data_IF_884430588084
#
_entry.id   IF_884430588084
#
_cell.length_a   1.000
_cell.length_b   1.000
_cell.length_c   1.000
_cell.angle_alpha   90.00
_cell.angle_beta   90.00
_cell.angle_gamma   90.00
#
_symmetry.space_group_name_H-M   'P 1'
#
loop_
_entity.id
_entity.type
_entity.pdbx_description
1 polymer ?
#
# COMPACT_ATOMS: atom_id res chain seq x y z
N UNK A 1 65.72 13.20 37.24
CA UNK A 1 65.16 12.44 36.45
C UNK A 1 63.36 12.56 35.95
N UNK A 2 63.31 13.01 35.06
CA UNK A 2 61.82 13.37 34.79
C UNK A 2 60.68 11.95 34.55
N UNK A 3 60.05 12.09 34.65
CA UNK A 3 58.54 11.25 35.48
C UNK A 3 58.38 10.28 34.51
N UNK A 4 58.62 11.25 33.13
CA UNK A 4 58.88 10.25 31.85
C UNK A 4 59.62 9.32 31.40
N UNK A 5 60.96 9.44 32.10
CA UNK A 5 62.01 8.44 31.60
C UNK A 5 62.00 7.54 33.07
N UNK A 6 61.31 7.45 34.21
CA UNK A 6 60.80 6.18 34.66
C UNK A 6 59.31 5.79 34.22
N UNK A 7 58.41 5.75 33.97
CA UNK A 7 57.42 5.39 33.52
C UNK A 7 58.13 4.54 32.13
N UNK A 8 58.99 5.17 31.04
CA UNK A 8 59.67 4.36 30.36
C UNK A 8 60.24 3.19 30.96
N UNK A 9 61.50 3.64 31.10
CA UNK A 9 62.13 2.40 32.11
C UNK A 9 61.57 1.40 32.57
N UNK A 10 60.06 1.74 33.37
CA UNK A 10 59.24 0.15 33.46
C UNK A 10 59.04 -0.44 32.39
N UNK A 11 58.73 0.30 31.60
CA UNK A 11 58.21 -0.54 30.34
C UNK A 11 58.39 -1.04 30.07
N UNK A 12 59.90 -0.58 29.52
CA UNK A 12 60.87 -1.56 28.90
C UNK A 12 61.30 -2.35 29.87
N UNK A 13 61.52 -2.59 30.94
CA UNK A 13 62.16 -3.63 31.99
C UNK A 13 61.05 -4.64 32.15
N UNK A 14 59.61 -4.44 31.83
CA UNK A 14 58.42 -5.25 32.03
C UNK A 14 57.76 -5.72 30.74
N UNK A 15 58.85 -5.82 29.77
CA UNK A 15 57.85 -6.01 28.54
C UNK A 15 56.78 -6.66 27.87
N UNK A 16 56.95 -7.77 28.50
CA UNK A 16 56.00 -8.93 28.86
C UNK A 16 54.36 -8.41 28.98
N UNK A 17 54.34 -7.61 30.12
CA UNK A 17 53.34 -7.20 31.15
C UNK A 17 52.75 -6.17 30.10
N UNK A 18 54.08 -5.27 29.76
CA UNK A 18 53.22 -4.25 29.17
C UNK A 18 52.86 -4.31 27.58
N UNK A 19 53.46 -5.53 26.72
CA UNK A 19 52.92 -5.55 26.17
C UNK A 19 51.65 -6.55 25.64
N UNK A 20 50.99 -7.33 26.95
CA UNK A 20 49.93 -7.44 27.21
C UNK A 20 49.03 -6.82 27.54
N UNK A 21 49.15 -5.77 28.60
CA UNK A 21 48.19 -4.48 28.31
C UNK A 21 47.94 -3.64 27.59
N UNK A 22 48.97 -3.21 26.93
CA UNK A 22 48.86 -2.92 25.13
C UNK A 22 47.74 -3.79 24.27
N UNK A 23 48.12 -5.03 24.38
CA UNK A 23 47.15 -5.50 23.48
C UNK A 23 45.55 -5.81 24.10
N UNK A 24 45.08 -5.63 25.09
CA UNK A 24 43.89 -5.78 26.02
C UNK A 24 43.37 -4.06 25.35
N UNK A 25 44.63 -3.03 25.91
CA UNK A 25 43.62 -1.74 25.62
C UNK A 25 43.22 -1.82 24.02
N UNK A 26 44.24 -2.29 22.61
CA UNK A 26 44.18 -2.63 21.65
C UNK A 26 42.90 -2.87 21.45
N UNK A 27 42.72 -4.08 21.48
CA UNK A 27 41.54 -4.95 21.54
C UNK A 27 40.31 -3.83 21.90
N UNK A 28 39.97 -3.66 23.08
CA UNK A 28 39.14 -2.84 23.60
C UNK A 28 38.73 -1.80 22.93
N UNK A 29 39.52 -0.60 22.76
CA UNK A 29 39.37 0.11 21.81
C UNK A 29 39.39 -0.25 20.51
N UNK A 30 39.67 -1.48 19.44
CA UNK A 30 39.12 -1.81 18.41
C UNK A 30 37.66 -2.53 18.21
N UNK A 31 36.70 -2.79 19.41
CA UNK A 31 35.94 -3.29 20.10
C UNK A 31 34.69 -2.04 19.65
N UNK A 32 35.24 -1.34 20.50
CA UNK A 32 34.36 0.03 20.80
C UNK A 32 34.53 1.16 19.51
N UNK A 33 35.32 1.33 18.89
CA UNK A 33 35.60 2.14 17.80
C UNK A 33 34.30 1.25 16.76
N UNK A 34 34.77 -0.22 16.62
CA UNK A 34 34.02 -0.81 15.70
C UNK A 34 32.35 -0.84 15.83
N UNK A 35 31.71 -0.77 17.33
CA UNK A 35 30.12 -0.73 17.94
C UNK A 35 29.75 0.66 17.60
N UNK A 36 30.59 1.62 18.12
CA UNK A 36 30.13 3.51 17.37
C UNK A 36 29.76 2.98 16.01
N UNK A 37 31.50 2.46 15.12
CA UNK A 37 31.00 2.85 13.66
C UNK A 37 29.77 1.77 12.68
N UNK A 38 29.74 0.57 13.66
CA UNK A 38 28.37 0.14 12.81
C UNK A 38 26.72 0.94 13.58
N UNK A 39 27.16 1.25 14.95
CA UNK A 39 25.57 2.05 15.22
C UNK A 39 25.41 3.32 14.18
N UNK A 40 26.28 3.95 13.76
CA UNK A 40 26.52 4.95 12.95
C UNK A 40 26.10 4.90 11.51
N UNK A 41 26.39 3.50 11.09
CA UNK A 41 25.85 2.89 9.63
C UNK A 41 24.74 2.80 9.61
N UNK A 42 24.38 1.99 10.53
CA UNK A 42 23.24 1.44 10.85
C UNK A 42 21.98 2.71 11.19
N UNK A 43 22.19 3.94 11.79
CA UNK A 43 21.27 5.08 11.65
C UNK A 43 21.70 5.80 10.29
N UNK A 44 22.46 6.33 9.76
CA UNK A 44 22.63 6.55 8.14
C UNK A 44 21.59 5.48 7.61
N UNK A 45 22.08 3.72 7.32
CA UNK A 45 21.28 3.14 6.76
C UNK A 45 19.63 3.31 6.86
N UNK A 46 18.89 3.61 8.27
CA UNK A 46 17.89 3.88 8.50
C UNK A 46 17.01 5.34 8.18
N UNK A 47 17.85 6.23 8.41
CA UNK A 47 18.01 7.56 8.02
C UNK A 47 17.47 7.56 6.16
N UNK A 48 18.07 6.76 5.26
CA UNK A 48 18.70 6.66 3.94
C UNK A 48 17.30 5.87 3.43
N UNK A 49 16.29 4.84 4.26
CA UNK A 49 15.43 3.66 3.91
C UNK A 49 14.21 4.79 4.49
N UNK A 50 14.05 5.40 5.24
CA UNK A 50 12.73 6.41 5.43
C UNK A 50 12.80 7.78 4.50
N UNK A 51 13.98 8.04 4.20
CA UNK A 51 14.02 8.90 3.15
C UNK A 51 13.71 8.41 1.77
N UNK A 52 13.93 7.22 0.91
CA UNK A 52 13.73 6.53 0.36
C UNK A 52 12.29 6.08 0.16
N UNK A 53 11.65 5.31 1.04
CA UNK A 53 10.17 5.36 1.34
C UNK A 53 9.39 6.01 1.23
N UNK A 54 9.72 7.40 1.87
CA UNK A 54 8.78 8.15 2.50
C UNK A 54 8.70 8.06 3.66
N UNK A 55 7.56 8.35 4.00
CA UNK A 55 6.36 8.31 5.34
C UNK A 55 5.07 7.99 4.67
N UNK A 56 4.46 7.27 4.53
CA UNK A 56 3.00 6.68 4.18
C UNK A 56 2.58 7.01 5.31
N UNK A 57 1.09 7.74 5.66
CA UNK A 57 0.06 7.81 5.93
C UNK A 57 -1.34 7.60 5.19
N UNK A 58 -2.31 7.10 5.81
CA UNK A 58 -3.85 6.95 5.80
C UNK A 58 -4.98 7.75 6.35
N UNK A 59 -5.67 8.68 5.71
CA UNK A 59 -6.76 9.35 6.39
C UNK A 59 -7.72 8.25 6.13
N UNK A 60 -8.72 8.08 7.06
CA UNK A 60 -9.49 6.81 7.33
C UNK A 60 -10.68 7.54 8.15
N UNK A 61 -11.94 7.54 7.77
CA UNK A 61 -13.39 8.23 8.47
C UNK A 61 -13.32 7.52 9.55
N UNK A 62 -13.65 8.56 10.55
CA UNK A 62 -13.71 7.88 12.29
C UNK A 62 -15.20 7.31 12.04
N UNK A 63 -15.41 5.76 11.94
CA UNK A 63 -16.38 5.32 12.12
C UNK A 63 -16.65 4.64 13.64
N UNK A 64 -15.83 5.26 14.41
CA UNK A 64 -16.24 5.09 16.04
C UNK A 64 -17.21 5.63 16.79
N UNK A 65 -17.91 6.73 16.04
CA UNK A 65 -19.42 7.63 16.92
C UNK A 65 -20.48 6.75 16.55
N UNK A 66 -20.83 6.34 17.11
CA UNK A 66 -22.58 5.44 16.98
C UNK A 66 -23.45 6.25 16.60
N UNK A 67 -23.07 7.69 16.68
CA UNK A 67 -24.23 8.55 16.94
C UNK A 67 -24.49 9.06 15.03
N UNK A 68 -23.45 8.56 14.55
CA UNK A 68 -23.05 9.31 13.11
C UNK A 68 -23.17 7.68 12.14
N UNK A 69 -24.30 6.76 12.46
CA UNK A 69 -24.57 5.40 11.67
C UNK A 69 -26.07 5.54 11.66
N UNK A 70 -26.36 5.67 10.37
CA UNK A 70 -27.79 6.04 9.80
C UNK A 70 -28.46 4.28 9.56
N UNK A 71 -29.41 4.03 9.73
CA UNK A 71 -29.81 2.61 9.62
C UNK A 71 -31.81 3.28 8.68
N UNK A 72 -31.11 2.36 7.99
CA UNK A 72 -32.40 2.51 6.74
C UNK A 72 -32.63 0.88 6.81
N UNK A 73 -34.28 0.92 6.79
CA UNK A 73 -35.37 -0.27 6.57
C UNK A 73 -35.32 -0.60 5.20
N UNK A 74 -34.66 -1.69 4.63
CA UNK A 74 -35.01 -1.92 3.20
C UNK A 74 -36.00 -2.49 2.84
N UNK A 75 -37.37 -3.06 2.57
CA UNK A 75 -38.38 -3.69 2.70
C UNK A 75 -37.88 -5.62 2.07
N UNK A 76 -36.99 -4.98 1.60
CA UNK A 76 -36.75 -7.01 1.07
C UNK A 76 -35.65 -7.16 1.34
N UNK A 77 -34.28 -6.76 2.27
CA UNK A 77 -33.67 -7.21 2.38
C UNK A 77 -33.23 -6.58 3.86
N UNK A 78 -33.97 -6.22 4.78
CA UNK A 78 -33.68 -5.79 6.50
C UNK A 78 -33.26 -4.96 6.55
N UNK A 79 -32.42 -4.24 7.28
CA UNK A 79 -31.89 -2.97 8.18
C UNK A 79 -30.46 -2.66 7.36
N UNK A 80 -30.09 -2.01 6.30
CA UNK A 80 -28.75 -1.25 6.40
C UNK A 80 -28.72 -0.89 6.77
N UNK A 81 -27.25 -0.71 7.48
CA UNK A 81 -26.67 0.32 8.55
C UNK A 81 -25.25 1.31 7.46
N UNK A 82 -25.46 2.96 7.73
CA UNK A 82 -24.40 3.16 6.40
C UNK A 82 -23.89 4.25 7.36
N UNK A 83 -22.70 4.53 7.80
CA UNK A 83 -22.22 5.68 8.28
C UNK A 83 -21.93 6.89 7.28
N UNK A 84 -23.06 7.98 8.49
CA UNK A 84 -23.91 9.37 7.64
C UNK A 84 -22.83 10.67 7.95
N UNK A 85 -21.76 10.28 8.87
CA UNK A 85 -20.93 11.14 9.15
C UNK A 85 -20.10 11.74 7.83
N UNK A 86 -19.16 12.69 8.36
CA UNK A 86 -18.71 13.56 7.42
C UNK A 86 -17.69 12.87 6.31
N UNK A 87 -17.71 13.15 5.29
CA UNK A 87 -17.11 12.10 3.84
C UNK A 87 -15.36 13.04 3.95
N UNK A 88 -14.85 11.54 3.38
CA UNK A 88 -13.16 12.08 3.55
C UNK A 88 -13.61 12.91 1.29
N UNK A 89 -12.79 13.65 1.47
CA UNK A 89 -13.02 14.14 0.10
C UNK A 89 -11.61 14.68 -0.80
N UNK A 90 -11.37 14.86 -1.67
CA UNK A 90 -10.57 15.19 -2.52
C UNK A 90 -9.49 16.53 -2.46
N UNK A 91 -10.99 17.43 -1.76
CA UNK A 91 -10.38 18.53 -2.14
C UNK A 91 -9.65 18.70 -0.12
N UNK A 92 -9.91 18.04 0.89
CA UNK A 92 -9.53 17.76 1.80
C UNK A 92 -8.41 16.97 1.79
N UNK A 93 -7.73 16.03 1.01
CA UNK A 93 -6.44 15.54 0.94
C UNK A 93 -5.62 16.62 0.07
N UNK A 94 -5.74 17.75 -1.07
CA UNK A 94 -6.03 18.40 -1.93
C UNK A 94 -5.15 19.64 -0.45
N UNK A 95 -5.99 20.24 0.22
CA UNK A 95 -5.87 20.93 1.23
C UNK A 95 -4.24 20.62 2.03
N UNK A 96 -4.82 19.18 2.64
CA UNK A 96 -3.41 18.54 3.61
C UNK A 96 -2.43 18.54 2.95
N UNK A 97 -2.00 18.44 1.71
CA UNK A 97 -0.96 18.37 0.94
C UNK A 97 -0.32 19.92 0.65
N UNK A 98 -1.05 20.48 0.47
CA UNK A 98 -0.68 22.30 0.64
C UNK A 98 -0.30 22.88 2.00
N UNK A 99 -1.33 22.44 2.70
CA UNK A 99 -0.63 22.83 4.38
C UNK A 99 0.30 22.37 5.16
N UNK A 100 0.90 20.30 4.46
CA UNK A 100 1.89 20.16 5.44
C UNK A 100 3.36 20.02 4.65
N UNK A 101 4.04 20.57 4.76
CA UNK A 101 5.43 20.71 4.18
C UNK A 101 6.07 19.27 3.63
N UNK A 102 6.34 18.71 2.70
CA UNK A 102 6.87 17.78 2.14
C UNK A 102 6.17 16.44 2.00
N UNK A 103 4.66 16.77 2.07
CA UNK A 103 3.90 15.53 1.51
C UNK A 103 4.18 15.50 -0.42
N UNK A 104 5.01 14.71 -0.93
CA UNK A 104 5.14 14.26 -2.47
C UNK A 104 3.98 14.55 -3.16
N UNK A 105 3.14 13.76 -2.57
CA UNK A 105 1.71 13.39 -3.22
C UNK A 105 0.43 12.55 -2.43
N UNK A 106 -0.81 12.66 -2.88
CA UNK A 106 -1.34 11.75 -2.29
C UNK A 106 -2.01 10.76 -3.58
N UNK A 107 -2.72 9.82 -3.04
CA UNK A 107 -3.28 8.95 -3.78
C UNK A 107 -5.30 8.81 -3.23
N UNK A 108 -6.37 8.97 -3.73
CA UNK A 108 -7.49 8.75 -2.96
C UNK A 108 -7.72 7.77 -3.69
N UNK A 109 -8.50 7.07 -3.23
CA UNK A 109 -8.91 5.32 -3.55
C UNK A 109 -10.54 5.16 -2.99
N UNK A 110 -11.23 4.64 -3.97
CA UNK A 110 -12.37 4.69 -3.73
C UNK A 110 -12.35 2.69 -4.54
N UNK A 111 -13.19 1.40 -3.62
CA UNK A 111 -13.00 0.40 -3.56
C UNK A 111 -14.56 0.47 -4.71
N UNK A 112 -15.26 -0.15 -5.28
CA UNK A 112 -16.34 -0.61 -6.03
C UNK A 112 -16.22 -2.12 -6.77
N UNK A 113 -17.30 -3.12 -6.52
CA UNK A 113 -17.33 -4.30 -7.62
C UNK A 113 -17.85 -4.10 -8.95
N UNK A 114 -17.32 -4.46 -10.07
CA UNK A 114 -18.04 -4.25 -10.71
C UNK A 114 -17.78 -5.34 -12.33
N UNK A 115 -18.16 -5.75 -13.10
CA UNK A 115 -18.39 -6.68 -14.07
C UNK A 115 -17.59 -5.93 -15.19
N UNK A 116 -16.62 -6.78 -15.43
CA UNK A 116 -15.59 -6.57 -16.45
C UNK A 116 -16.13 -6.73 -17.42
N UNK A 117 -16.48 -6.63 -18.92
CA UNK A 117 -17.03 -6.57 -20.37
C UNK A 117 -15.86 -6.02 -21.22
N UNK A 118 -16.07 -6.98 -22.34
CA UNK A 118 -15.05 -6.61 -23.24
C UNK A 118 -15.58 -5.21 -24.61
N UNK A 119 -14.97 -5.51 -25.56
CA UNK A 119 -15.58 -4.43 -26.49
C UNK A 119 -17.28 -4.87 -26.86
N UNK A 120 -17.38 -6.25 -27.15
CA UNK A 120 -18.48 -7.05 -27.42
C UNK A 120 -19.29 -6.78 -26.64
N UNK A 121 -19.00 -6.84 -25.61
CA UNK A 121 -20.14 -6.35 -24.50
C UNK A 121 -20.26 -7.89 -23.10
N UNK A 122 -19.16 -9.11 -23.86
CA UNK A 122 -18.98 -10.08 -23.25
C UNK A 122 -18.16 -10.14 -22.16
N UNK A 123 -18.65 -10.74 -20.89
CA UNK A 123 -17.85 -10.37 -19.79
C UNK A 123 -16.38 -11.30 -20.22
N UNK A 124 -15.61 -10.67 -19.58
CA UNK A 124 -13.69 -11.67 -19.10
C UNK A 124 -14.28 -12.52 -18.49
N UNK A 125 -12.89 -13.02 -19.19
CA UNK A 125 -12.99 -14.39 -17.93
C UNK A 125 -12.05 -14.17 -16.84
N UNK A 126 -12.79 -14.63 -15.61
CA UNK A 126 -12.26 -14.10 -14.78
C UNK A 126 -11.01 -15.20 -14.26
N UNK A 127 -10.07 -15.01 -13.36
CA UNK A 127 -9.40 -15.66 -13.10
C UNK A 127 -9.83 -16.64 -11.72
N UNK A 128 -9.99 -17.88 -11.56
CA UNK A 128 -10.11 -18.80 -10.80
C UNK A 128 -9.27 -18.20 -9.61
N UNK A 129 -9.98 -18.00 -8.67
CA UNK A 129 -8.94 -17.33 -7.37
C UNK A 129 -9.47 -19.42 -6.54
N UNK A 130 -8.22 -19.59 -5.85
CA UNK A 130 -8.15 -21.32 -5.27
C UNK A 130 -9.17 -21.03 -3.98
N UNK A 131 -9.50 -19.97 -3.98
CA UNK A 131 -11.03 -19.14 -2.51
C UNK A 131 -12.40 -19.18 -3.15
N UNK A 132 -12.53 -19.99 -4.19
CA UNK A 132 -14.08 -19.86 -4.84
C UNK A 132 -14.68 -21.32 -4.51
N UNK A 133 -14.04 -22.38 -3.56
CA UNK A 133 -14.78 -23.04 -2.75
C UNK A 133 -15.45 -22.86 -1.60
N UNK A 134 -15.31 -22.06 -0.95
CA UNK A 134 -15.62 -21.56 0.18
C UNK A 134 -17.36 -21.43 -0.21
N UNK A 135 -18.37 -22.17 0.71
CA UNK A 135 -19.93 -21.90 0.08
C UNK A 135 -20.53 -20.58 0.14
N UNK A 136 -19.44 -19.50 -0.35
CA UNK A 136 -20.41 -17.99 -0.39
C UNK A 136 -20.76 -18.24 -1.80
N UNK A 137 -20.10 -18.96 -2.99
CA UNK A 137 -20.25 -19.11 -4.89
C UNK A 137 -22.13 -19.17 -4.50
N UNK A 138 -22.06 -20.45 -3.84
CA UNK A 138 -23.20 -21.47 -3.73
C UNK A 138 -24.52 -20.08 -3.31
N UNK A 139 -23.87 -19.51 -1.94
CA UNK A 139 -25.17 -18.25 -1.57
C UNK A 139 -25.16 -17.07 -2.51
N UNK A 140 -23.90 -16.82 -3.25
CA UNK A 140 -24.14 -15.51 -4.21
C UNK A 140 -24.68 -15.91 -5.59
N UNK A 141 -24.70 -17.43 -5.76
CA UNK A 141 -25.44 -17.67 -7.01
C UNK A 141 -26.61 -17.11 -7.40
N UNK A 142 -27.22 -17.24 -6.42
CA UNK A 142 -28.47 -16.39 -6.11
C UNK A 142 -29.23 -15.18 -6.91
N UNK A 143 -28.07 -14.28 -6.83
CA UNK A 143 -27.65 -12.59 -7.24
C UNK A 143 -27.15 -12.31 -8.26
N UNK A 144 -27.46 -13.09 -9.77
CA UNK A 144 -27.02 -13.28 -11.01
C UNK A 144 -25.29 -12.55 -11.51
N UNK A 145 -25.46 -11.89 -11.85
CA UNK A 145 -24.04 -11.65 -12.04
C UNK A 145 -22.65 -11.37 -10.95
N UNK A 146 -23.04 -11.01 -10.09
CA UNK A 146 -22.42 -10.82 -9.24
C UNK A 146 -21.21 -11.40 -8.94
N UNK A 147 -21.22 -12.65 -9.24
CA UNK A 147 -20.07 -13.56 -9.07
C UNK A 147 -19.23 -13.64 -10.63
N UNK A 148 -19.91 -12.89 -11.28
CA UNK A 148 -18.78 -12.16 -12.09
C UNK A 148 -18.21 -11.14 -12.04
N UNK A 149 -18.31 -10.42 -10.41
CA UNK A 149 -17.66 -9.04 -10.70
C UNK A 149 -16.63 -9.35 -9.67
N UNK A 150 -15.48 -8.10 -10.13
CA UNK A 150 -14.11 -8.04 -9.27
C UNK A 150 -14.18 -6.86 -8.84
N UNK A 151 -13.45 -6.80 -7.83
CA UNK A 151 -12.71 -5.32 -6.91
C UNK A 151 -12.19 -4.62 -7.88
N UNK A 152 -12.81 -3.43 -8.25
CA UNK A 152 -12.34 -2.87 -8.97
C UNK A 152 -11.77 -1.30 -7.86
N UNK A 153 -10.20 -0.40 -8.27
CA UNK A 153 -10.25 0.52 -7.25
C UNK A 153 -10.23 1.67 -8.18
N UNK A 154 -10.76 2.49 -7.69
CA UNK A 154 -10.69 4.07 -8.54
C UNK A 154 -9.59 4.42 -7.85
N UNK A 155 -8.38 5.01 -8.39
CA UNK A 155 -6.97 5.29 -7.76
C UNK A 155 -6.94 7.11 -8.68
N UNK A 156 -6.56 7.94 -7.99
CA UNK A 156 -6.28 9.39 -8.50
C UNK A 156 -4.92 9.65 -8.96
N UNK A 157 -4.02 8.81 -8.09
CA UNK A 157 -2.54 8.42 -8.30
C UNK A 157 -1.82 6.97 -8.58
N UNK A 158 -1.54 6.33 -8.76
CA UNK A 158 -1.44 5.05 -8.96
C UNK A 158 -0.22 4.85 -8.57
N UNK A 159 1.07 6.20 -8.39
CA UNK A 159 2.23 6.07 -7.85
C UNK A 159 2.28 6.43 -6.46
N UNK A 160 1.26 6.67 -6.20
CA UNK A 160 1.05 6.94 -4.44
C UNK A 160 -0.01 5.96 -3.93
N UNK A 161 -0.20 4.75 -4.93
CA UNK A 161 -0.79 3.45 -4.07
C UNK A 161 0.20 3.09 -3.30
N UNK A 162 -0.67 2.52 -2.19
CA UNK A 162 0.06 1.92 -0.91
C UNK A 162 0.92 0.10 -1.46
N UNK A 163 -0.12 -0.69 -2.36
CA UNK A 163 0.73 -1.39 -3.19
C UNK A 163 2.03 -1.31 -4.14
N UNK A 164 1.50 -0.23 -4.81
CA UNK A 164 3.26 0.05 -5.72
C UNK A 164 4.05 0.50 -4.99
N UNK A 165 3.62 1.33 -4.12
CA UNK A 165 4.74 2.18 -3.14
C UNK A 165 5.33 1.26 -2.14
N UNK A 166 4.47 0.62 -1.76
CA UNK A 166 5.35 -0.91 -1.07
C UNK A 166 6.52 -2.07 -1.96
N UNK A 167 6.50 -1.75 -2.97
CA UNK A 167 6.58 -3.03 -4.02
C UNK A 167 5.75 -4.45 -3.72
N UNK A 168 4.16 -4.24 -3.44
CA UNK A 168 3.88 -5.44 -3.79
C UNK A 168 3.18 -5.58 -5.28
N UNK A 169 3.19 -4.63 -6.09
CA UNK A 169 2.75 -4.30 -7.17
C UNK A 169 3.85 -4.12 -7.93
N UNK A 170 4.26 -4.37 -8.88
CA UNK A 170 5.01 -3.90 -10.10
C UNK A 170 4.56 -3.48 -11.57
N UNK A 171 4.38 -2.39 -12.17
CA UNK A 171 4.16 -2.25 -13.11
C UNK A 171 4.98 -2.71 -14.56
N UNK A 172 4.21 -4.02 -14.85
CA UNK A 172 5.17 -4.76 -15.87
C UNK A 172 5.28 -4.19 -17.60
N UNK A 173 4.05 -3.51 -17.35
CA UNK A 173 3.85 -2.74 -18.89
C UNK A 173 3.09 -1.46 -19.17
N UNK A 174 3.60 -0.09 -19.67
CA UNK A 174 2.77 0.59 -19.68
C UNK A 174 3.06 1.97 -18.96
N UNK A 175 1.95 2.38 -18.38
CA UNK A 175 2.64 3.81 -17.03
C UNK A 175 1.25 4.12 -16.21
N UNK A 176 2.16 4.30 -15.39
CA UNK A 176 0.95 4.74 -13.76
C UNK A 176 -0.17 5.98 -14.17
N UNK A 177 -1.29 5.58 -13.45
CA UNK A 177 -2.39 6.42 -13.69
C UNK A 177 -2.56 7.85 -13.20
N UNK A 178 -2.44 9.24 -13.46
CA UNK A 178 -2.43 9.96 -12.74
C UNK A 178 -3.85 10.77 -12.91
N UNK A 179 -4.31 11.82 -12.27
CA UNK A 179 -5.08 12.59 -12.21
C UNK A 179 -5.59 13.11 -13.74
N UNK A 180 -5.00 12.89 -14.57
CA UNK A 180 -5.07 13.81 -15.79
C UNK A 180 -5.54 12.52 -16.53
N UNK A 181 -5.55 10.91 -16.28
CA UNK A 181 -6.65 10.03 -16.83
C UNK A 181 -7.71 9.75 -16.42
N UNK A 182 -8.89 10.29 -17.19
CA UNK A 182 -10.19 9.82 -17.14
C UNK A 182 -10.83 8.52 -17.10
N UNK A 183 -9.79 7.74 -18.24
CA UNK A 183 -10.79 6.39 -18.86
C UNK A 183 -9.27 5.51 -19.06
N UNK A 184 -8.34 5.68 -17.86
CA UNK A 184 -6.87 4.95 -18.16
C UNK A 184 -7.80 3.54 -16.70
N UNK A 185 -7.07 2.16 -17.31
CA UNK A 185 -7.19 1.28 -16.36
C UNK A 185 -5.69 0.51 -16.10
N UNK A 186 -5.47 -0.19 -15.39
CA UNK A 186 -4.46 -0.68 -14.67
C UNK A 186 -5.18 -2.28 -14.69
N UNK A 187 -4.66 -3.48 -14.86
CA UNK A 187 -5.30 -4.77 -14.87
C UNK A 187 -4.08 -5.62 -14.73
N UNK A 188 -4.56 -6.92 -14.14
CA UNK A 188 -3.58 -7.77 -13.53
C UNK A 188 -2.76 -8.47 -14.90
N UNK A 189 -1.33 -8.54 -14.78
CA UNK A 189 -0.98 -9.13 -16.09
C UNK A 189 -1.89 -10.77 -16.74
N UNK A 190 -1.81 -11.63 -15.77
CA UNK A 190 -2.69 -12.73 -15.73
C UNK A 190 -4.09 -12.63 -16.45
N UNK A 191 -4.84 -11.69 -15.62
CA UNK A 191 -6.22 -11.15 -16.36
C UNK A 191 -6.14 -10.69 -17.82
N UNK A 192 -5.12 -9.98 -18.24
CA UNK A 192 -4.67 -9.06 -19.35
C UNK A 192 -4.47 -10.45 -20.47
N UNK A 193 -3.91 -11.25 -20.31
CA UNK A 193 -3.61 -12.66 -20.67
C UNK A 193 -4.52 -13.70 -20.88
N UNK A 194 -4.98 -13.65 -20.14
CA UNK A 194 -6.67 -14.48 -19.83
C UNK A 194 -7.75 -14.45 -21.45
N UNK A 195 -7.40 -12.74 -21.28
CA UNK A 195 -8.26 -12.37 -22.51
C UNK A 195 -8.17 -12.11 -23.71
N UNK A 196 -6.57 -12.33 -23.68
CA UNK A 196 -5.87 -11.96 -24.81
C UNK A 196 -6.23 -9.80 -24.95
N UNK A 197 -6.41 -9.26 -23.97
CA UNK A 197 -5.75 -8.04 -23.97
C UNK A 197 -4.22 -7.50 -24.03
N UNK A 198 -4.17 -6.60 -24.59
CA UNK A 198 -2.97 -5.64 -24.97
C UNK A 198 -2.70 -4.29 -24.40
N UNK A 199 -2.03 -3.64 -24.10
CA UNK A 199 -1.99 -2.01 -23.91
C UNK A 199 -2.64 -1.42 -25.13
N UNK A 200 -3.55 -0.60 -24.88
CA UNK A 200 -4.36 -0.01 -25.96
C UNK A 200 -5.69 -0.30 -26.03
N UNK A 201 -5.94 -1.56 -25.60
CA UNK A 201 -7.39 -2.12 -25.53
C UNK A 201 -8.26 -1.30 -24.73
N UNK A 202 -9.67 -1.63 -24.51
CA UNK A 202 -10.55 -0.94 -24.06
C UNK A 202 -11.67 -2.08 -23.24
N UNK A 203 -11.80 -1.88 -22.08
CA UNK A 203 -12.85 -2.74 -20.67
C UNK A 203 -13.63 -2.05 -20.90
N UNK A 204 -14.75 -2.79 -20.77
CA UNK A 204 -16.41 -1.56 -20.04
C UNK A 204 -16.60 -2.26 -18.77
N UNK A 205 -16.67 -1.55 -17.34
CA UNK A 205 -16.85 -1.73 -16.60
C UNK A 205 -18.46 -1.61 -16.24
N UNK A 206 -18.97 -2.55 -16.44
CA UNK A 206 -20.49 -2.49 -15.94
C UNK A 206 -20.98 -2.71 -14.31
N UNK A 207 -22.07 -1.95 -13.81
CA UNK A 207 -22.39 -2.36 -12.88
C UNK A 207 -22.86 -3.58 -12.58
N UNK A 208 -22.80 -4.61 -11.07
CA UNK A 208 -23.89 -5.58 -11.73
C UNK A 208 -25.50 -5.46 -11.49
N UNK A 209 -26.20 -6.31 -12.25
CA UNK A 209 -27.52 -5.96 -12.13
C UNK A 209 -28.15 -6.48 -10.70
N UNK A 210 -27.17 -6.84 -10.13
CA UNK A 210 -28.30 -6.99 -8.48
C UNK A 210 -27.78 -5.70 -7.82
N UNK A 211 -26.63 -5.06 -7.91
CA UNK A 211 -26.35 -3.86 -7.32
C UNK A 211 -26.79 -2.59 -8.08
N UNK A 212 -27.60 -2.52 -8.93
CA UNK A 212 -28.25 -2.00 -10.32
C UNK A 212 -29.15 -1.76 -9.58
N UNK A 213 -30.15 -3.15 -9.38
CA UNK A 213 -31.58 -3.16 -8.78
C UNK A 213 -31.14 -2.60 -7.33
N UNK A 214 -30.70 -2.78 -6.70
CA UNK A 214 -30.16 -2.56 -5.22
C UNK A 214 -30.28 -0.93 -4.64
N UNK A 215 -29.83 -0.25 -6.10
CA UNK A 215 -29.68 1.34 -5.76
C UNK A 215 -31.06 1.78 -6.80
N UNK A 216 -31.75 0.69 -7.39
CA UNK A 216 -32.90 1.19 -8.07
C UNK A 216 -33.23 1.81 -9.50
N UNK A 217 -32.11 1.43 -9.86
CA UNK A 217 -31.70 1.14 -11.14
C UNK A 217 -32.34 0.23 -12.04
N UNK A 218 -32.61 0.06 -12.92
CA UNK A 218 -33.32 -0.86 -13.97
C UNK A 218 -32.02 -1.51 -14.57
N UNK A 219 -31.40 -2.60 -14.77
CA UNK A 219 -30.49 -3.32 -15.15
C UNK A 219 -30.80 -3.41 -16.33
N UNK A 220 -31.85 -3.21 -17.20
CA UNK A 220 -32.20 -3.43 -18.84
C UNK A 220 -32.53 -2.06 -19.48
N UNK A 221 -31.64 -0.82 -18.57
CA UNK A 221 -32.08 0.36 -19.07
C UNK A 221 -30.60 0.96 -19.29
#
# INVERSE_FOLDING_TARGET
MSFFHRALLYVVRKRVRSLLLLLICLGVGTLALSGSAIREATQTAQLNVRQALGGVFTLQQNTSDPDQWVTNDVESYGSAAYYGGTPLTEELAARIQEQVPGIKGYNATYTNYTVPVDASGETLTLLDTESSESGLDSLLAGYGDFSSSVATYASTDTRFDSYFAGGYLELVAGRHLTEADTNGALLSQDLAQANGLTLGDTITLRMSNHKASMLGYDPDD
#
